data_IF_588032786744
#
_entry.id   IF_588032786744
#
_cell.length_a   1.000
_cell.length_b   1.000
_cell.length_c   1.000
_cell.angle_alpha   90.00
_cell.angle_beta   90.00
_cell.angle_gamma   90.00
#
_symmetry.space_group_name_H-M   'P 1'
#
loop_
_entity.id
_entity.type
_entity.pdbx_description
1 polymer ?
#
# COMPACT_ATOMS: atom_id res chain seq x y z
N UNK A 1 43.35 -15.00 38.64
CA UNK A 1 42.54 -14.27 38.49
C UNK A 1 42.09 -13.41 37.17
N UNK A 2 43.08 -12.97 36.70
CA UNK A 2 43.17 -11.79 35.56
C UNK A 2 42.80 -12.80 34.72
N UNK A 3 43.38 -14.47 34.34
CA UNK A 3 43.11 -15.30 33.30
C UNK A 3 41.97 -16.22 33.20
N UNK A 4 40.80 -16.23 33.83
CA UNK A 4 39.34 -16.74 33.90
C UNK A 4 38.67 -15.51 33.00
N UNK A 5 39.35 -13.83 33.95
CA UNK A 5 38.24 -13.10 33.40
C UNK A 5 38.59 -12.85 31.88
N UNK A 6 39.67 -13.05 31.22
CA UNK A 6 39.91 -13.06 29.46
C UNK A 6 38.90 -14.07 28.83
N UNK A 7 38.75 -15.56 29.77
CA UNK A 7 38.19 -16.24 29.23
C UNK A 7 36.86 -16.40 29.11
N UNK A 8 36.39 -15.52 30.18
CA UNK A 8 34.64 -15.52 30.29
C UNK A 8 34.12 -13.98 29.65
N UNK A 9 34.91 -13.32 28.97
CA UNK A 9 35.08 -12.17 27.64
C UNK A 9 34.78 -12.48 26.42
N UNK A 10 36.34 -13.56 26.16
CA UNK A 10 35.66 -14.71 25.07
C UNK A 10 35.01 -15.28 24.80
N UNK A 11 34.33 -15.70 25.92
CA UNK A 11 32.93 -17.01 25.99
C UNK A 11 31.71 -16.04 25.48
N UNK A 12 31.65 -14.88 26.37
CA UNK A 12 30.55 -13.94 26.17
C UNK A 12 30.48 -12.96 24.65
N UNK A 13 31.83 -12.99 23.92
CA UNK A 13 32.42 -12.51 22.71
C UNK A 13 31.57 -13.05 21.75
N UNK A 14 31.90 -14.51 21.84
CA UNK A 14 31.34 -16.21 20.83
C UNK A 14 29.96 -16.07 21.04
N UNK A 15 29.28 -15.62 22.30
CA UNK A 15 27.98 -15.88 22.14
C UNK A 15 26.67 -14.49 21.14
N UNK A 16 27.83 -13.71 21.20
CA UNK A 16 27.04 -12.67 20.26
C UNK A 16 26.88 -12.52 18.72
N UNK A 17 27.45 -13.77 18.19
CA UNK A 17 26.89 -14.23 17.05
C UNK A 17 26.07 -14.84 16.69
N UNK A 18 25.31 -15.35 17.38
CA UNK A 18 23.91 -16.16 17.32
C UNK A 18 23.14 -15.11 16.72
N UNK A 19 22.85 -16.14 15.00
CA UNK A 19 22.23 -16.06 14.77
C UNK A 19 21.14 -14.80 14.48
N UNK A 20 21.08 -13.83 13.56
CA UNK A 20 20.73 -13.04 12.92
C UNK A 20 20.07 -13.26 11.49
N UNK A 21 20.21 -14.55 10.56
CA UNK A 21 19.94 -15.15 10.11
C UNK A 21 18.34 -15.84 10.37
N UNK A 22 17.56 -15.45 10.62
CA UNK A 22 16.38 -15.98 10.77
C UNK A 22 15.40 -16.08 9.57
N UNK A 23 15.27 -17.27 9.00
CA UNK A 23 14.61 -18.03 7.68
C UNK A 23 13.23 -17.97 8.43
N UNK A 24 11.93 -17.32 8.52
CA UNK A 24 10.54 -17.77 9.01
C UNK A 24 10.09 -18.58 8.08
N UNK A 25 9.87 -19.64 8.75
CA UNK A 25 9.65 -20.93 7.84
C UNK A 25 8.00 -20.51 7.27
N UNK A 26 7.17 -19.48 7.60
CA UNK A 26 6.19 -19.44 7.45
C UNK A 26 5.95 -18.30 7.01
N UNK A 27 6.52 -17.72 5.91
CA UNK A 27 6.44 -16.53 5.47
C UNK A 27 7.46 -16.90 4.25
N UNK A 28 6.81 -15.87 2.95
CA UNK A 28 7.62 -16.21 1.69
C UNK A 28 8.92 -15.37 1.60
N UNK A 29 10.30 -15.62 0.87
CA UNK A 29 10.94 -14.96 1.13
C UNK A 29 11.19 -14.02 0.02
N UNK A 30 11.66 -12.80 -0.07
CA UNK A 30 11.32 -11.56 -0.84
C UNK A 30 11.95 -12.94 -2.71
N UNK A 31 13.43 -13.75 -2.67
CA UNK A 31 13.81 -13.90 -3.63
C UNK A 31 12.74 -15.02 -4.18
N UNK A 32 11.77 -15.82 -3.40
CA UNK A 32 10.91 -16.84 -3.77
C UNK A 32 9.63 -15.54 -4.47
N UNK A 33 9.60 -14.56 -3.93
CA UNK A 33 8.46 -13.51 -4.40
C UNK A 33 8.58 -12.85 -5.67
N UNK A 34 10.40 -12.49 -6.24
CA UNK A 34 10.40 -11.91 -6.77
C UNK A 34 11.84 -12.41 -7.84
N UNK A 35 11.49 -13.77 -7.77
CA UNK A 35 12.87 -14.63 -8.48
C UNK A 35 13.02 -14.67 -10.18
N UNK A 36 12.33 -13.74 -10.57
CA UNK A 36 12.26 -13.69 -12.23
C UNK A 36 11.33 -12.30 -12.62
N UNK A 37 11.73 -11.99 -13.80
CA UNK A 37 11.16 -11.05 -14.61
C UNK A 37 9.45 -10.44 -14.57
N UNK A 38 9.02 -11.94 -14.57
CA UNK A 38 8.02 -12.00 -14.65
C UNK A 38 6.98 -11.92 -13.60
N UNK A 39 7.65 -12.62 -12.15
CA UNK A 39 7.52 -12.43 -10.94
C UNK A 39 7.60 -11.23 -10.71
N UNK A 40 8.60 -9.83 -11.04
CA UNK A 40 8.81 -9.15 -10.49
C UNK A 40 7.68 -8.01 -11.36
N UNK A 41 7.55 -7.99 -12.66
CA UNK A 41 6.09 -7.64 -13.07
C UNK A 41 4.57 -8.07 -12.44
N UNK A 42 4.25 -9.53 -11.97
CA UNK A 42 3.07 -9.38 -11.86
C UNK A 42 2.65 -8.67 -9.98
N UNK A 43 3.79 -9.15 -9.41
CA UNK A 43 3.91 -8.69 -7.98
C UNK A 43 4.34 -7.38 -7.86
N UNK A 44 4.98 -6.62 -8.58
CA UNK A 44 5.36 -5.51 -8.22
C UNK A 44 4.78 -4.58 -9.48
N UNK A 45 4.58 -4.48 -10.06
CA UNK A 45 3.89 -3.95 -11.32
C UNK A 45 2.60 -4.08 -11.55
N UNK A 46 1.96 -4.91 -11.99
CA UNK A 46 0.31 -5.63 -12.32
C UNK A 46 -0.39 -5.82 -10.73
N UNK A 47 0.19 -5.70 -9.48
CA UNK A 47 -0.58 -5.65 -8.60
C UNK A 47 -0.83 -4.91 -8.11
N UNK A 48 -0.24 -3.55 -8.74
CA UNK A 48 -1.11 -2.31 -8.51
C UNK A 48 -2.06 -1.42 -9.11
N UNK A 49 -2.12 -2.08 -10.38
CA UNK A 49 -3.39 -2.09 -11.16
C UNK A 49 -4.60 -2.78 -10.68
N UNK A 50 -4.81 -3.93 -9.21
CA UNK A 50 -5.74 -4.31 -8.88
C UNK A 50 -6.58 -3.39 -7.77
N UNK A 51 -5.21 -2.36 -7.41
CA UNK A 51 -5.63 -0.94 -6.37
C UNK A 51 -6.63 -0.25 -6.78
N UNK A 52 -6.07 -0.16 -8.46
CA UNK A 52 -6.86 1.13 -9.21
C UNK A 52 -8.59 0.70 -9.44
N UNK A 53 -8.90 -0.94 -9.94
CA UNK A 53 -10.02 -1.04 -9.60
C UNK A 53 -11.00 -1.71 -8.66
N UNK A 54 -9.90 -1.92 -7.35
CA UNK A 54 -10.92 -2.51 -6.22
C UNK A 54 -10.87 -3.97 -6.21
N UNK A 55 -9.94 -4.19 -5.10
CA UNK A 55 -10.51 -6.02 -5.23
C UNK A 55 -12.11 -5.93 -4.23
N UNK A 56 -12.52 -5.05 -3.80
CA UNK A 56 -13.87 -5.32 -2.78
C UNK A 56 -14.70 -3.77 -3.95
N UNK A 57 -15.87 -4.02 -3.67
CA UNK A 57 -16.95 -2.39 -4.27
C UNK A 57 -16.41 -1.22 -3.75
N UNK A 58 -15.85 -1.51 -2.01
CA UNK A 58 -15.70 -0.68 -1.74
C UNK A 58 -14.23 0.42 -1.21
N UNK A 59 -13.16 -0.39 -1.85
CA UNK A 59 -12.01 -0.25 -2.84
C UNK A 59 -11.55 0.38 -4.05
N UNK A 60 -11.03 1.26 -4.42
CA UNK A 60 -10.29 1.72 -5.44
C UNK A 60 -10.90 3.45 -6.06
N UNK A 61 -10.34 3.35 -7.29
CA UNK A 61 -10.75 5.06 -7.34
C UNK A 61 -11.92 4.86 -8.12
N UNK A 62 -12.41 4.15 -7.92
CA UNK A 62 -14.31 4.16 -8.51
C UNK A 62 -15.01 3.25 -7.72
N UNK A 63 -14.68 3.13 -6.18
CA UNK A 63 -15.42 2.77 -5.12
C UNK A 63 -16.43 3.53 -5.01
N UNK A 64 -17.64 2.72 -5.31
CA UNK A 64 -18.94 3.44 -5.15
C UNK A 64 -19.53 3.35 -3.32
N UNK A 65 -18.77 2.97 -2.53
CA UNK A 65 -19.11 2.69 -1.37
C UNK A 65 -18.29 3.48 -0.42
N UNK A 66 -18.26 5.02 -0.09
CA UNK A 66 -17.75 5.78 0.78
C UNK A 66 -16.19 6.23 0.21
N UNK A 67 -15.70 5.79 -0.86
CA UNK A 67 -14.32 6.05 -2.05
C UNK A 67 -14.41 7.53 -2.42
N UNK A 68 -13.09 7.66 -3.15
CA UNK A 68 -12.68 8.78 -3.87
C UNK A 68 -14.07 9.51 -4.41
N UNK A 69 -14.65 8.55 -5.17
CA UNK A 69 -15.60 8.71 -6.29
C UNK A 69 -16.67 9.01 -5.40
N UNK A 70 -17.19 8.53 -4.34
CA UNK A 70 -18.17 9.63 -3.44
C UNK A 70 -17.82 10.55 -3.02
N UNK A 71 -16.54 10.67 -2.56
CA UNK A 71 -16.14 12.28 -2.00
C UNK A 71 -16.60 12.95 -3.33
N UNK A 72 -15.70 12.73 -5.11
CA UNK A 72 -16.10 13.99 -5.65
C UNK A 72 -17.12 14.46 -6.14
N UNK A 73 -17.89 13.54 -5.77
CA UNK A 73 -19.77 13.39 -6.71
C UNK A 73 -20.61 14.27 -5.76
N UNK A 74 -20.29 14.05 -4.19
CA UNK A 74 -21.43 13.93 -3.21
C UNK A 74 -20.53 16.01 -2.74
N UNK A 75 -19.80 15.80 -2.70
CA UNK A 75 -19.37 16.98 -2.31
C UNK A 75 -18.94 18.29 -3.37
N UNK A 76 -19.98 17.95 -4.63
CA UNK A 76 -20.13 19.03 -5.10
C UNK A 76 -21.43 19.17 -5.73
N UNK A 77 -22.27 20.29 -6.58
CA UNK A 77 -23.97 20.16 -7.18
C UNK A 77 -24.01 19.06 -7.71
N UNK A 78 -22.92 18.07 -8.47
CA UNK A 78 -23.69 17.41 -9.33
C UNK A 78 -24.81 16.07 -8.82
N UNK A 79 -24.39 15.70 -7.15
CA UNK A 79 -25.08 14.55 -6.80
C UNK A 79 -26.00 15.30 -5.65
N UNK A 80 -26.88 14.51 -5.10
CA UNK A 80 -27.04 14.31 -3.38
C UNK A 80 -27.94 13.01 -3.49
N UNK A 81 -27.80 12.24 -2.18
CA UNK A 81 -28.37 11.15 -1.80
C UNK A 81 -29.18 12.01 -0.67
N UNK A 82 -30.74 11.52 -1.47
CA UNK A 82 -31.85 11.98 -0.28
C UNK A 82 -32.21 11.61 1.23
N UNK A 83 -32.28 11.90 1.66
CA UNK A 83 -33.18 11.37 3.24
C UNK A 83 -34.29 11.06 2.91
N UNK A 84 -34.23 9.53 2.80
CA UNK A 84 -35.86 8.86 2.88
C UNK A 84 -36.33 7.70 4.04
N UNK A 85 -36.30 8.54 4.98
CA UNK A 85 -36.51 7.84 5.97
C UNK A 85 -35.80 6.73 6.52
N UNK A 86 -35.65 5.62 6.78
CA UNK A 86 -34.38 4.43 6.55
C UNK A 86 -33.60 4.72 5.95
N UNK A 87 -33.87 4.43 4.55
CA UNK A 87 -33.01 4.30 3.28
C UNK A 87 -32.09 5.43 3.20
N UNK A 88 -30.69 5.26 2.80
CA UNK A 88 -29.27 4.91 2.79
C UNK A 88 -29.50 6.32 3.49
N UNK A 89 -29.74 6.46 5.02
CA UNK A 89 -29.34 7.05 5.66
C UNK A 89 -28.23 7.27 6.22
N UNK A 90 -27.46 6.03 6.35
CA UNK A 90 -26.30 5.87 6.79
C UNK A 90 -25.43 6.39 7.67
N UNK A 91 -26.04 6.89 9.14
CA UNK A 91 -25.87 7.73 10.09
C UNK A 91 -25.52 8.94 9.47
N UNK A 92 -26.22 9.35 8.51
CA UNK A 92 -26.37 10.79 8.41
C UNK A 92 -25.13 11.49 7.07
N UNK A 93 -24.23 10.06 6.87
CA UNK A 93 -23.04 10.35 5.69
C UNK A 93 -23.13 11.30 4.76
N UNK A 94 -23.90 10.51 4.05
CA UNK A 94 -24.48 11.33 2.86
C UNK A 94 -24.57 12.55 2.53
N UNK A 95 -25.40 13.47 3.56
CA UNK A 95 -25.73 14.61 3.99
C UNK A 95 -24.62 14.99 4.49
N UNK A 96 -24.16 14.60 5.53
CA UNK A 96 -22.55 15.22 5.85
C UNK A 96 -21.64 15.74 4.37
N UNK A 97 -21.59 14.94 3.67
CA UNK A 97 -20.63 15.05 2.39
C UNK A 97 -21.40 15.77 1.61
N UNK A 98 -22.40 16.09 1.32
CA UNK A 98 -23.26 17.04 1.10
C UNK A 98 -22.89 18.15 1.07
N UNK A 99 -23.08 18.24 2.59
CA UNK A 99 -23.09 19.82 3.08
C UNK A 99 -21.50 20.27 3.91
N UNK A 100 -20.79 19.20 3.40
CA UNK A 100 -19.06 19.69 3.74
C UNK A 100 -18.94 19.57 5.33
N UNK A 101 -19.68 18.37 6.28
CA UNK A 101 -19.47 18.33 7.62
C UNK A 101 -19.31 17.38 7.78
N UNK A 102 -17.93 16.95 7.72
CA UNK A 102 -17.05 15.71 7.18
C UNK A 102 -16.01 16.65 8.83
N UNK A 103 -15.14 15.71 9.40
CA UNK A 103 -14.16 15.88 10.16
C UNK A 103 -12.63 14.82 10.56
N UNK A 104 -12.11 14.77 10.86
CA UNK A 104 -10.79 14.59 10.93
C UNK A 104 -11.16 12.68 11.26
N UNK A 105 -12.04 13.22 12.43
CA UNK A 105 -12.96 11.54 13.27
C UNK A 105 -13.75 11.01 12.23
N UNK A 106 -14.16 11.27 10.67
CA UNK A 106 -14.91 10.41 10.14
C UNK A 106 -14.02 9.14 9.78
N UNK A 107 -14.40 7.64 9.85
CA UNK A 107 -14.16 6.52 9.83
C UNK A 107 -13.82 6.00 7.86
N UNK A 108 -14.95 6.67 7.53
CA UNK A 108 -14.70 6.73 6.01
C UNK A 108 -13.50 7.88 4.68
N UNK A 109 -13.50 8.84 5.81
CA UNK A 109 -12.25 9.46 5.42
C UNK A 109 -11.21 9.36 5.46
N UNK A 110 -10.76 8.51 6.99
CA UNK A 110 -9.74 7.78 7.19
C UNK A 110 -9.90 6.13 6.65
N UNK A 111 -10.73 5.60 6.12
CA UNK A 111 -10.12 4.53 5.25
C UNK A 111 -9.85 5.27 3.82
N UNK A 112 -9.93 6.03 3.36
CA UNK A 112 -9.88 6.87 1.97
C UNK A 112 -8.11 7.29 1.83
N UNK A 113 -8.03 7.70 3.02
CA UNK A 113 -6.70 8.27 3.07
C UNK A 113 -5.46 7.28 3.13
N UNK A 114 -6.14 6.18 4.05
CA UNK A 114 -5.42 4.63 3.98
C UNK A 114 -5.43 4.28 2.88
N UNK A 115 -6.16 4.05 2.60
CA UNK A 115 -6.24 3.39 1.36
C UNK A 115 -5.10 3.97 -0.27
N UNK A 116 -5.37 5.40 -0.18
CA UNK A 116 -4.55 5.94 -0.87
C UNK A 116 -2.90 6.06 -0.50
N UNK A 117 -2.31 6.15 0.80
CA UNK A 117 -1.23 6.03 1.16
C UNK A 117 -0.51 4.77 0.60
N UNK A 118 -1.64 3.45 1.29
CA UNK A 118 -0.95 2.42 1.18
C UNK A 118 -0.89 1.89 -0.22
N UNK A 119 -1.39 2.42 -1.52
CA UNK A 119 -1.01 2.28 -2.82
C UNK A 119 0.35 2.98 -3.12
N UNK A 120 0.69 4.51 -2.31
CA UNK A 120 2.12 5.30 -3.03
C UNK A 120 2.98 4.30 -2.28
N UNK A 121 2.75 3.44 -0.66
CA UNK A 121 3.70 2.99 -0.10
C UNK A 121 4.07 1.80 -1.11
N UNK A 122 3.08 1.25 -1.79
CA UNK A 122 3.40 -0.03 -2.36
C UNK A 122 4.13 0.28 -3.54
N UNK A 123 3.70 1.04 -4.31
CA UNK A 123 4.27 1.57 -5.25
C UNK A 123 5.99 1.95 -5.13
N UNK A 124 6.25 3.03 -3.99
CA UNK A 124 7.56 3.16 -3.33
C UNK A 124 8.83 1.92 -3.50
N UNK A 125 7.85 0.67 -2.71
CA UNK A 125 8.29 -0.95 -2.38
C UNK A 125 8.50 -1.16 -4.11
N UNK A 126 7.59 -1.22 -4.58
CA UNK A 126 7.95 -1.85 -6.10
C UNK A 126 9.04 -1.20 -7.08
N UNK A 127 9.30 0.20 -6.74
CA UNK A 127 10.49 0.89 -7.32
C UNK A 127 11.47 0.57 -6.67
N UNK A 128 11.92 0.37 -5.32
CA UNK A 128 13.12 -0.22 -4.90
C UNK A 128 13.19 -1.84 -5.19
N UNK A 129 12.23 -2.52 -5.49
CA UNK A 129 12.38 -4.28 -6.01
C UNK A 129 12.71 -4.08 -7.37
N UNK A 130 12.37 -3.31 -8.11
CA UNK A 130 13.06 -3.07 -9.43
C UNK A 130 14.33 -2.31 -9.15
N UNK A 131 14.74 -2.06 -8.80
CA UNK A 131 16.59 -1.41 -8.52
C UNK A 131 17.00 -2.55 -7.65
N UNK A 132 16.58 -3.39 -6.27
CA UNK A 132 17.58 -4.13 -6.16
C UNK A 132 17.42 -5.84 -6.82
N UNK A 133 16.56 -5.94 -7.48
CA UNK A 133 16.46 -6.83 -8.69
C UNK A 133 17.08 -6.48 -9.83
N UNK A 134 17.44 -5.42 -10.68
CA UNK A 134 17.64 -5.29 -12.06
C UNK A 134 18.54 -5.93 -12.80
N UNK A 135 19.65 -6.78 -12.31
CA UNK A 135 20.14 -7.90 -12.91
C UNK A 135 19.22 -9.01 -13.60
N UNK A 136 17.85 -8.92 -13.12
CA UNK A 136 16.87 -9.61 -13.28
C UNK A 136 16.05 -9.36 -14.66
N UNK A 137 16.19 -8.13 -15.21
CA UNK A 137 15.60 -7.12 -16.27
C UNK A 137 16.42 -6.48 -16.84
N UNK A 138 15.96 -6.62 -18.32
CA UNK A 138 16.92 -5.66 -19.07
C UNK A 138 16.53 -4.45 -18.71
N UNK A 139 17.19 -3.79 -19.39
CA UNK A 139 16.96 -2.28 -19.68
C UNK A 139 16.09 -1.58 -19.83
N UNK A 140 15.33 -2.16 -20.99
CA UNK A 140 13.89 -1.76 -21.41
C UNK A 140 12.80 -2.19 -20.40
N UNK A 141 13.00 -3.08 -19.66
CA UNK A 141 11.67 -3.70 -18.92
C UNK A 141 11.92 -2.85 -17.44
N UNK A 142 13.17 -2.36 -17.58
CA UNK A 142 13.39 -1.24 -15.90
C UNK A 142 12.82 0.06 -16.26
N UNK A 143 13.12 0.64 -17.46
CA UNK A 143 12.49 1.87 -18.09
C UNK A 143 11.06 1.41 -17.75
N UNK A 144 10.37 0.58 -18.61
CA UNK A 144 9.13 0.81 -18.19
C UNK A 144 8.51 0.61 -17.45
N UNK A 145 9.15 -0.37 -16.96
CA UNK A 145 8.02 -0.78 -15.18
C UNK A 145 8.35 0.66 -14.45
N UNK A 146 9.46 0.76 -14.48
CA UNK A 146 9.76 2.29 -13.42
C UNK A 146 8.82 3.52 -13.99
N UNK A 147 8.29 3.34 -15.16
CA UNK A 147 7.14 4.70 -15.79
C UNK A 147 5.75 4.18 -15.36
N UNK A 148 5.60 3.06 -15.36
CA UNK A 148 4.07 2.34 -15.42
C UNK A 148 4.24 2.54 -13.44
N UNK A 149 4.74 2.42 -12.87
CA UNK A 149 4.99 2.36 -11.29
C UNK A 149 4.73 3.91 -10.50
N UNK A 150 5.65 4.81 -11.57
CA UNK A 150 5.76 6.05 -11.42
C UNK A 150 4.29 6.54 -11.67
N UNK A 151 3.71 5.93 -12.75
CA UNK A 151 2.78 7.17 -12.89
C UNK A 151 1.03 6.80 -12.24
N UNK A 152 1.24 5.60 -12.21
CA UNK A 152 -0.19 4.83 -10.83
C UNK A 152 0.38 5.83 -9.57
N UNK A 153 1.44 5.88 -9.47
CA UNK A 153 2.14 6.50 -8.21
C UNK A 153 1.30 8.02 -7.97
N UNK A 154 2.30 8.46 -8.91
CA UNK A 154 1.55 10.27 -9.00
C UNK A 154 -0.34 10.23 -9.51
N UNK A 155 -0.51 9.31 -10.01
CA UNK A 155 -2.33 9.19 -10.28
C UNK A 155 -2.52 9.54 -8.35
N UNK A 156 -2.13 8.05 -7.55
CA UNK A 156 -2.68 8.46 -6.12
C UNK A 156 -2.37 9.92 -5.61
N UNK A 157 -1.23 10.03 -5.74
CA UNK A 157 -1.07 11.67 -5.26
C UNK A 157 -2.10 12.92 -5.53
N UNK A 158 -2.17 12.38 -6.78
CA UNK A 158 -3.37 13.68 -7.04
C UNK A 158 -4.54 13.62 -6.30
N UNK A 159 -5.20 12.41 -5.97
CA UNK A 159 -6.59 11.93 -5.03
C UNK A 159 -5.94 12.12 -3.71
N UNK A 160 -4.48 12.30 -3.23
CA UNK A 160 -4.50 12.52 -1.94
C UNK A 160 -4.37 13.89 -1.25
#
# INVERSE_FOLDING_TARGET
MKRYRFLFLLLAALSMTSCLDEHPKDQLDEDAIYGSASDIYINGVASLYNYIGGANESEGIQGTCRGIYDYNTLTTDEAMIPIRGGDWYDGGLWNAMYQHRWSADDQSLYDTWKYLYKVIVLANKSLDIISNKSALLSAAQQEEYRAEIRAIRAMFYYYA
#
